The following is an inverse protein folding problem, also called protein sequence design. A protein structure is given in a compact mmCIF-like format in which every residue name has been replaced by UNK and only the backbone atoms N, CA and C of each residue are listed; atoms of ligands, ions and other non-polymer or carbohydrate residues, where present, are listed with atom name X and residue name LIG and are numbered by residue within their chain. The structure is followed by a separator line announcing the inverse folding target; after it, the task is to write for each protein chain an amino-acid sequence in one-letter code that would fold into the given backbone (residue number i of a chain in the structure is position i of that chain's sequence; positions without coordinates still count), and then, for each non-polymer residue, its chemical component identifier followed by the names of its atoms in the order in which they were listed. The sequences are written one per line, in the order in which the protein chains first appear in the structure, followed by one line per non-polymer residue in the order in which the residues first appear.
data_IF_871657720647
#
_entry.id   IF_871657720647
#
_cell.length_a   1.000
_cell.length_b   1.000
_cell.length_c   1.000
_cell.angle_alpha   90.00
_cell.angle_beta   90.00
_cell.angle_gamma   90.00
#
_symmetry.space_group_name_H-M   'P 1'
#
loop_
_entity.id
_entity.type
_entity.pdbx_description
1 polymer ?
#
# COMPACT_ATOMS: atom_id res chain seq x y z
N UNK A 1 20.79 20.63 -5.33
CA UNK A 1 19.99 19.58 -6.29
C UNK A 1 19.64 19.89 -7.72
N UNK A 2 20.50 19.22 -8.73
CA UNK A 2 20.05 19.88 -9.83
C UNK A 2 18.82 18.91 -9.88
N UNK A 3 17.82 19.27 -11.32
CA UNK A 3 16.74 18.62 -12.28
C UNK A 3 16.87 17.09 -12.38
N UNK A 4 18.28 16.69 -12.92
CA UNK A 4 18.65 15.19 -13.08
C UNK A 4 18.16 14.87 -11.11
N UNK A 5 19.33 15.07 -10.49
CA UNK A 5 19.06 14.81 -8.98
C UNK A 5 17.49 14.61 -8.44
N UNK A 6 16.80 15.83 -8.62
CA UNK A 6 15.39 15.65 -7.91
C UNK A 6 14.56 14.67 -8.61
N UNK A 7 14.77 14.47 -10.40
CA UNK A 7 13.95 13.51 -10.95
C UNK A 7 14.24 12.24 -10.48
N UNK A 8 15.80 12.07 -10.07
CA UNK A 8 16.44 10.56 -9.89
C UNK A 8 15.87 10.05 -7.94
N UNK A 9 15.85 11.46 -7.53
CA UNK A 9 15.13 11.32 -6.34
C UNK A 9 13.58 10.94 -5.84
N UNK A 10 12.67 11.65 -6.99
CA UNK A 10 11.67 11.37 -6.88
C UNK A 10 10.91 10.15 -7.03
N UNK A 11 11.40 9.51 -8.37
CA UNK A 11 11.58 8.11 -8.92
C UNK A 11 12.01 7.14 -7.98
N UNK A 12 12.83 7.67 -6.46
CA UNK A 12 13.14 6.95 -5.30
C UNK A 12 12.06 6.79 -4.46
N UNK A 13 11.55 7.57 -4.05
CA UNK A 13 10.77 7.87 -3.08
C UNK A 13 9.22 7.58 -3.80
N UNK A 14 9.07 7.75 -5.10
CA UNK A 14 7.64 7.30 -5.28
C UNK A 14 7.78 5.11 -5.34
N UNK A 15 8.77 4.71 -5.46
CA UNK A 15 9.48 3.73 -5.12
C UNK A 15 9.33 2.88 -3.84
N UNK A 16 9.96 3.69 -3.05
CA UNK A 16 9.38 3.51 -1.42
C UNK A 16 7.93 3.98 -0.58
N UNK A 17 6.89 4.65 -1.89
CA UNK A 17 5.87 5.04 -1.31
C UNK A 17 5.12 3.80 -1.78
N UNK A 18 5.48 3.13 -3.06
CA UNK A 18 4.79 1.79 -3.30
C UNK A 18 5.32 0.23 -2.49
N UNK A 19 6.07 0.63 -1.76
CA UNK A 19 7.03 -0.99 -0.79
C UNK A 19 6.10 -0.23 0.41
N UNK A 20 5.77 0.95 1.01
CA UNK A 20 5.65 1.19 1.95
C UNK A 20 3.73 1.18 1.80
N UNK A 21 3.20 1.29 0.75
CA UNK A 21 1.71 1.19 0.12
C UNK A 21 1.71 -0.43 0.28
N UNK A 22 2.67 -1.19 0.20
CA UNK A 22 2.33 -2.55 -0.33
C UNK A 22 2.36 -3.37 1.33
N UNK A 23 3.05 -3.23 2.08
CA UNK A 23 3.50 -3.51 3.73
C UNK A 23 1.72 -3.07 3.98
N UNK A 24 1.53 -1.83 3.71
CA UNK A 24 0.21 -1.28 4.02
C UNK A 24 -0.99 -2.28 4.23
N UNK A 25 -0.82 -2.61 2.53
CA UNK A 25 -2.12 -3.77 2.11
C UNK A 25 -2.13 -5.16 2.77
N UNK A 26 -1.30 -4.89 3.18
CA UNK A 26 -0.68 -6.69 3.83
C UNK A 26 -1.13 -6.76 5.11
N UNK A 27 -0.85 -5.88 5.88
CA UNK A 27 -1.11 -5.33 6.67
C UNK A 27 -2.77 -5.48 7.26
N UNK A 28 -3.28 -4.68 5.96
CA UNK A 28 -4.61 -4.34 6.27
C UNK A 28 -5.47 -5.95 5.85
N UNK A 29 -4.89 -6.58 5.24
CA UNK A 29 -5.84 -7.98 4.65
C UNK A 29 -5.60 -9.15 6.01
N UNK A 30 -4.21 -8.39 7.00
CA UNK A 30 -4.16 -9.23 8.22
C UNK A 30 -5.05 -8.59 9.39
N UNK A 31 -5.38 -7.76 9.36
CA UNK A 31 -6.43 -6.61 10.40
C UNK A 31 -7.78 -7.44 9.97
N UNK A 32 -8.06 -7.55 9.08
CA UNK A 32 -9.36 -7.66 8.13
C UNK A 32 -9.93 -9.18 8.76
N UNK A 33 -8.76 -10.37 8.33
CA UNK A 33 -9.09 -11.58 8.52
C UNK A 33 -9.09 -11.67 10.49
N UNK A 34 -8.43 -11.16 11.06
CA UNK A 34 -8.35 -11.02 12.61
C UNK A 34 -9.65 -10.08 13.03
N UNK A 35 -10.44 -9.78 12.22
CA UNK A 35 -11.54 -8.28 12.80
C UNK A 35 -10.95 -7.94 13.37
N UNK A 36 -9.78 -7.01 13.42
CA UNK A 36 -9.32 -5.99 14.76
C UNK A 36 -9.41 -5.24 14.95
N UNK A 37 -9.88 -4.36 13.69
CA UNK A 37 -11.06 -2.97 14.26
C UNK A 37 -12.19 -3.37 15.02
N UNK A 38 -12.69 -4.69 15.42
CA UNK A 38 -13.58 -4.62 16.35
C UNK A 38 -13.62 -4.64 17.31
N UNK A 39 -12.21 -5.02 17.98
CA UNK A 39 -11.51 -4.59 19.04
C UNK A 39 -11.33 -3.43 19.95
N UNK A 40 -11.04 -2.13 18.46
CA UNK A 40 -11.41 -1.15 18.54
C UNK A 40 -12.25 -0.33 18.62
N UNK A 41 -13.54 -0.81 18.48
CA UNK A 41 -14.52 -0.18 18.87
C UNK A 41 -15.51 0.08 17.27
N UNK A 42 -14.78 -0.42 16.21
CA UNK A 42 -15.01 -0.47 14.89
C UNK A 42 -16.26 -1.09 14.40
N UNK A 43 -17.39 -0.45 13.65
CA UNK A 43 -18.41 -1.90 12.64
C UNK A 43 -17.73 -2.66 11.77
N UNK A 44 -16.99 -1.91 10.79
CA UNK A 44 -16.24 -1.94 9.57
C UNK A 44 -14.50 -1.41 10.12
N UNK A 45 -14.06 -2.76 9.27
CA UNK A 45 -12.50 -2.02 8.47
C UNK A 45 -13.12 -0.81 7.97
N UNK A 46 -13.50 -0.37 6.69
CA UNK A 46 -14.15 0.66 6.14
C UNK A 46 -13.82 2.12 7.60
N UNK A 47 -14.68 1.97 8.39
CA UNK A 47 -14.71 3.25 9.24
C UNK A 47 -13.74 2.84 10.00
N UNK A 48 -12.74 2.05 10.39
CA UNK A 48 -11.36 2.03 10.91
C UNK A 48 -10.17 2.46 9.88
N UNK A 49 -10.27 2.49 8.73
CA UNK A 49 -9.11 3.01 7.84
C UNK A 49 -10.02 4.52 7.72
N UNK A 50 -10.81 5.30 7.87
CA UNK A 50 -11.16 6.49 7.35
C UNK A 50 -10.61 7.15 8.88
N UNK A 51 -11.30 6.46 9.69
CA UNK A 51 -11.52 7.64 10.94
C UNK A 51 -10.57 7.38 12.07
N UNK A 52 -9.82 6.13 12.02
CA UNK A 52 -8.51 5.97 12.80
C UNK A 52 -7.00 6.36 11.66
N UNK A 53 -6.97 5.55 10.68
CA UNK A 53 -5.70 5.52 9.34
C UNK A 53 -5.97 7.33 8.75
N UNK A 54 -6.86 8.24 8.84
CA UNK A 54 -7.13 9.15 8.43
C UNK A 54 -7.20 9.16 6.81
N UNK A 55 -7.32 7.94 5.94
CA UNK A 55 -7.83 7.93 4.71
C UNK A 55 -9.19 8.53 4.23
N UNK A 56 -8.69 8.87 2.97
CA UNK A 56 -10.17 9.47 2.12
C UNK A 56 -11.33 7.98 1.97
N UNK A 57 -12.04 8.33 2.02
CA UNK A 57 -13.45 7.44 1.35
C UNK A 57 -12.44 6.08 0.19
N UNK A 58 -11.93 6.98 -0.88
CA UNK A 58 -11.86 6.13 -1.98
C UNK A 58 -10.38 5.56 -1.70
N UNK A 59 -9.62 5.93 -0.62
CA UNK A 59 -8.42 5.81 -0.42
C UNK A 59 -8.32 4.26 0.12
N UNK A 60 -9.44 4.40 1.18
CA UNK A 60 -10.16 3.77 2.05
C UNK A 60 -10.46 1.96 1.19
N UNK A 61 -11.84 2.44 0.55
CA UNK A 61 -11.86 1.34 -0.62
C UNK A 61 -10.81 0.62 -0.82
N UNK A 62 -10.16 1.62 -2.46
CA UNK A 62 -9.20 0.53 -3.01
C UNK A 62 -7.81 -0.51 -2.12
N UNK A 63 -8.03 0.73 -0.99
CA UNK A 63 -6.49 -0.46 0.04
C UNK A 63 -7.36 -1.77 0.03
N UNK A 64 -8.81 -1.51 0.53
CA UNK A 64 -9.52 -3.21 1.26
C UNK A 64 -9.75 -4.00 0.36
N UNK A 65 -10.02 -3.21 -0.83
CA UNK A 65 -10.30 -3.82 -2.25
C UNK A 65 -9.13 -4.93 -2.27
N UNK A 66 -7.60 -4.30 -2.72
CA UNK A 66 -6.58 -4.63 -2.48
C UNK A 66 -6.05 -5.94 -1.62
N UNK A 67 -6.26 -5.53 -0.27
CA UNK A 67 -6.13 -6.16 0.99
C UNK A 67 -7.36 -7.53 0.18
N UNK A 68 -8.01 -7.24 0.07
CA UNK A 68 -8.75 -9.01 -0.51
C UNK A 68 -8.25 -9.82 -1.27
N UNK A 69 -7.91 -8.90 -2.46
CA UNK A 69 -7.15 -9.79 -3.62
C UNK A 69 -5.94 -10.12 -2.74
N UNK A 70 -4.79 -10.10 -2.10
CA UNK A 70 -3.61 -10.37 -1.46
C UNK A 70 -4.21 -11.48 -0.36
N UNK A 71 -5.59 -11.59 0.16
CA UNK A 71 -5.77 -12.63 0.92
C UNK A 71 -6.15 -13.74 -0.13
N UNK A 72 -6.57 -13.81 -1.00
CA UNK A 72 -6.55 -15.04 -1.97
C UNK A 72 -5.36 -15.29 -2.65
N UNK A 73 -4.28 -14.36 -2.84
CA UNK A 73 -3.25 -14.44 -3.72
C UNK A 73 -2.48 -13.70 -3.16
N UNK A 74 -1.90 -14.47 -1.83
CA UNK A 74 -0.64 -13.72 -1.59
C UNK A 74 0.71 -13.66 -2.42
N UNK A 75 1.08 -14.20 -2.84
CA UNK A 75 2.35 -14.07 -3.90
C UNK A 75 2.01 -12.99 -4.87
N UNK A 76 1.03 -12.17 -4.60
CA UNK A 76 1.18 -10.46 -5.84
C UNK A 76 1.92 -9.59 -4.72
N UNK A 77 2.21 -9.74 -4.08
CA UNK A 77 3.31 -8.77 -3.05
C UNK A 77 4.75 -9.57 -3.44
N UNK A 78 4.86 -10.16 -3.88
CA UNK A 78 6.28 -10.54 -4.44
C UNK A 78 6.72 -9.63 -5.00
N UNK A 79 7.72 -8.50 -4.79
CA UNK A 79 8.41 -7.99 -5.58
C UNK A 79 9.31 -8.36 -6.40
N UNK A 80 9.86 -9.88 -6.73
CA UNK A 80 10.36 -10.71 -7.59
C UNK A 80 9.48 -11.17 -8.71
N UNK A 81 8.08 -11.24 -8.14
CA UNK A 81 7.14 -12.02 -9.67
C UNK A 81 6.40 -10.37 -10.66
N UNK A 82 6.18 -9.16 -9.99
CA UNK A 82 5.88 -8.04 -10.37
C UNK A 82 6.90 -6.90 -10.74
N UNK A 83 7.82 -7.22 -12.02
CA UNK A 83 8.70 -6.46 -12.72
C UNK A 83 7.81 -4.76 -12.73
N UNK A 84 7.77 -3.79 -11.58
CA UNK A 84 7.44 -2.60 -12.18
C UNK A 84 8.20 -2.47 -12.42
N UNK A 85 8.62 -2.45 -14.01
CA UNK A 85 9.63 -1.41 -14.33
C UNK A 85 10.18 0.07 -13.97
N UNK A 86 11.21 -0.22 -12.92
CA UNK A 86 11.97 0.77 -11.95
C UNK A 86 12.18 1.39 -13.87
N UNK A 87 11.54 2.21 -14.40
CA UNK A 87 12.33 3.20 -15.19
C UNK A 87 13.65 3.91 -14.61
N UNK A 88 14.14 2.89 -14.63
CA UNK A 88 15.51 3.81 -13.53
C UNK A 88 16.53 3.68 -15.26
N UNK A 89 16.60 4.61 -15.89
CA UNK A 89 17.62 5.42 -16.67
C UNK A 89 18.67 4.95 -15.90
N UNK A 90 19.66 4.48 -16.34
CA UNK A 90 21.25 4.48 -15.24
C UNK A 90 21.87 5.56 -15.26
N UNK A 91 21.45 6.52 -15.49
CA UNK A 91 21.96 7.96 -15.12
C UNK A 91 21.08 8.38 -13.94
N UNK A 92 19.78 7.50 -13.54
CA UNK A 92 19.48 8.16 -12.06
C UNK A 92 19.58 6.45 -11.50
#
# INVERSE_FOLDING_TARGET
MSDSELICEVKRLAASERHATSELVASIAVLDRRRAYLAEGYSSRHAYCVDVLGFSNDAAFYRIAAARVVQSFPEILDHDVVPFAAGGDPAC
#
